data_IF_253826764085
#
_entry.id   IF_253826764085
#
_cell.length_a   1.000
_cell.length_b   1.000
_cell.length_c   1.000
_cell.angle_alpha   90.00
_cell.angle_beta   90.00
_cell.angle_gamma   90.00
#
_symmetry.space_group_name_H-M   'P 1'
#
loop_
_entity.id
_entity.type
_entity.pdbx_description
1 polymer ?
#
# COMPACT_ATOMS: atom_id res chain seq x y z
N UNK A 1 20.66 2.97 -3.69
CA UNK A 1 19.54 1.65 -3.42
C UNK A 1 17.84 1.86 -2.60
N UNK A 2 18.03 1.91 -1.50
CA UNK A 2 17.39 2.41 -0.92
C UNK A 2 16.52 3.48 -0.73
N UNK A 3 17.30 4.44 -1.46
CA UNK A 3 16.98 5.89 -1.35
C UNK A 3 16.17 6.07 -2.97
N UNK A 4 16.25 5.27 -4.05
CA UNK A 4 15.72 4.94 -5.17
C UNK A 4 14.11 4.45 -5.09
N UNK A 5 13.73 3.50 -3.84
CA UNK A 5 12.81 2.76 -3.69
C UNK A 5 11.87 3.56 -2.55
N UNK A 6 12.27 4.47 -1.67
CA UNK A 6 11.84 5.29 -0.98
C UNK A 6 10.99 7.19 -1.78
N UNK A 7 11.77 7.37 -2.97
CA UNK A 7 11.56 8.21 -3.56
C UNK A 7 10.35 8.03 -4.59
N UNK A 8 10.90 6.72 -5.20
CA UNK A 8 9.28 5.77 -6.15
C UNK A 8 7.87 5.40 -5.19
N UNK A 9 8.05 4.92 -3.79
CA UNK A 9 7.32 4.76 -3.34
C UNK A 9 6.42 6.25 -2.01
N UNK A 10 7.58 7.03 -2.19
CA UNK A 10 6.48 8.52 -1.49
C UNK A 10 6.08 9.22 -2.91
N UNK A 11 6.76 9.07 -4.43
CA UNK A 11 5.78 9.81 -5.30
C UNK A 11 4.52 8.51 -5.72
N UNK A 12 4.54 7.28 -5.49
CA UNK A 12 3.36 6.56 -5.51
C UNK A 12 2.41 7.12 -4.48
N UNK A 13 2.63 7.57 -2.90
CA UNK A 13 2.19 7.81 -2.17
C UNK A 13 1.50 9.16 -2.58
N UNK A 14 2.23 9.90 -2.79
CA UNK A 14 1.56 11.56 -3.49
C UNK A 14 0.66 11.41 -4.43
N UNK A 15 0.78 10.60 -5.69
CA UNK A 15 0.13 10.46 -6.51
C UNK A 15 -1.21 10.09 -5.91
N UNK A 16 -1.27 8.89 -5.01
CA UNK A 16 -2.67 8.37 -4.79
C UNK A 16 -3.31 9.39 -4.06
N UNK A 17 -2.65 10.31 -3.25
CA UNK A 17 -3.18 11.49 -1.97
C UNK A 17 -4.32 12.02 -3.22
N UNK A 18 -2.79 13.08 -4.29
CA UNK A 18 -3.49 13.60 -5.01
C UNK A 18 -4.73 12.98 -5.93
N UNK A 19 -4.69 11.74 -5.97
CA UNK A 19 -6.05 11.02 -6.85
C UNK A 19 -7.04 11.39 -5.48
N UNK A 20 -6.91 10.45 -4.93
CA UNK A 20 -8.14 11.29 -3.31
C UNK A 20 -8.69 12.48 -3.24
N UNK A 21 -7.39 13.19 -3.52
CA UNK A 21 -8.14 14.95 -3.22
C UNK A 21 -9.02 15.51 -4.88
N UNK A 22 -8.84 15.07 -5.88
CA UNK A 22 -9.21 14.97 -6.75
C UNK A 22 -10.53 14.39 -6.69
N UNK A 23 -10.28 13.32 -6.49
CA UNK A 23 -12.40 12.64 -6.29
C UNK A 23 -12.97 13.40 -5.22
N UNK A 24 -12.54 13.82 -4.12
CA UNK A 24 -12.96 14.50 -2.84
C UNK A 24 -13.60 16.17 -3.90
N UNK A 25 -13.27 16.64 -4.88
CA UNK A 25 -13.49 17.90 -5.88
C UNK A 25 -14.34 17.20 -6.63
N UNK A 26 -14.34 16.30 -7.00
CA UNK A 26 -15.13 16.24 -8.35
C UNK A 26 -16.68 14.98 -7.64
N UNK A 27 -16.51 14.41 -6.36
CA UNK A 27 -17.46 14.24 -5.57
C UNK A 27 -18.68 15.20 -5.03
N UNK A 28 -19.90 15.51 -5.67
CA UNK A 28 -19.95 17.14 -5.00
C UNK A 28 -21.18 16.34 -3.59
N UNK A 29 -21.57 15.24 -3.63
CA UNK A 29 -22.91 15.18 -3.04
C UNK A 29 -22.05 13.62 -2.11
N UNK A 30 -20.59 13.31 -1.81
CA UNK A 30 -19.72 12.04 -1.12
C UNK A 30 -18.57 12.67 -1.00
N UNK A 31 -18.31 13.17 0.40
CA UNK A 31 -16.80 12.91 0.70
C UNK A 31 -15.83 12.30 0.83
N UNK A 32 -14.35 11.87 0.62
CA UNK A 32 -14.00 11.27 0.62
C UNK A 32 -13.24 10.92 2.20
N UNK A 33 -13.50 10.42 2.95
CA UNK A 33 -13.47 10.13 4.25
C UNK A 33 -11.60 10.44 4.81
N UNK A 34 -11.56 11.52 5.80
CA UNK A 34 -9.93 11.62 6.48
C UNK A 34 -9.28 10.36 6.20
N UNK A 35 -9.75 8.85 7.04
CA UNK A 35 -9.12 7.70 7.10
C UNK A 35 -9.06 7.29 6.04
N UNK A 36 -9.18 7.12 5.02
CA UNK A 36 -8.58 6.84 3.16
C UNK A 36 -7.36 8.02 3.45
N UNK A 37 -7.08 8.78 3.80
CA UNK A 37 -5.96 9.59 3.34
C UNK A 37 -4.65 8.82 4.69
N UNK A 38 -5.12 8.89 5.98
CA UNK A 38 -4.51 7.97 6.94
C UNK A 38 -4.00 6.22 6.47
N UNK A 39 -5.13 6.00 5.85
CA UNK A 39 -4.89 4.71 5.43
C UNK A 39 -3.43 4.05 4.30
N UNK A 40 -3.78 5.21 3.35
CA UNK A 40 -2.37 5.73 2.61
C UNK A 40 -1.54 5.71 3.11
N UNK A 41 -1.06 6.53 3.79
CA UNK A 41 0.05 7.01 5.33
C UNK A 41 0.15 5.92 5.84
N UNK A 42 -0.37 4.56 6.33
CA UNK A 42 -0.22 3.75 7.48
C UNK A 42 0.13 2.65 6.23
N UNK A 43 -0.33 2.43 5.14
CA UNK A 43 -0.19 1.47 3.82
C UNK A 43 0.99 1.47 3.18
N UNK A 44 1.64 3.05 3.13
CA UNK A 44 3.11 3.49 2.55
C UNK A 44 4.20 3.48 3.81
N UNK A 45 3.71 3.45 4.99
CA UNK A 45 4.84 3.03 6.03
C UNK A 45 4.72 1.48 6.13
N UNK A 46 4.04 0.88 6.20
CA UNK A 46 4.11 -0.91 6.14
C UNK A 46 4.42 -1.27 4.87
N UNK A 47 4.98 -0.63 3.68
CA UNK A 47 5.35 -0.88 2.47
C UNK A 47 7.02 -0.68 2.94
N UNK A 48 6.77 0.19 3.49
CA UNK A 48 8.66 0.52 2.94
C UNK A 48 9.21 -0.31 4.39
N UNK A 49 8.52 -0.77 5.29
CA UNK A 49 9.30 -1.53 6.38
C UNK A 49 9.08 -2.82 6.18
N UNK A 50 8.35 -3.36 5.13
CA UNK A 50 7.91 -4.69 4.87
C UNK A 50 9.34 -4.39 3.38
N UNK A 51 9.52 -4.01 2.49
CA UNK A 51 10.68 -3.91 1.78
C UNK A 51 12.11 -3.76 2.35
N UNK A 52 12.45 -2.71 3.71
CA UNK A 52 13.82 -3.16 4.00
C UNK A 52 13.92 -4.39 4.50
N UNK A 53 12.75 -4.40 5.21
CA UNK A 53 12.96 -6.63 5.82
C UNK A 53 13.08 -7.05 4.88
N UNK A 54 12.52 -7.31 3.62
CA UNK A 54 12.45 -8.17 2.64
C UNK A 54 13.91 -7.79 2.03
N UNK A 55 14.50 -6.45 1.77
CA UNK A 55 16.03 -6.61 0.96
C UNK A 55 17.15 -6.56 2.68
N UNK A 56 16.63 -6.71 3.65
CA UNK A 56 17.41 -7.17 4.38
C UNK A 56 17.77 -8.52 4.70
N UNK A 57 16.79 -9.30 4.39
CA UNK A 57 17.08 -10.83 5.06
C UNK A 57 17.05 -11.40 3.55
N UNK A 58 16.27 -11.05 2.82
CA UNK A 58 16.87 -11.82 1.31
C UNK A 58 18.41 -11.99 0.52
N UNK A 59 18.86 -11.05 0.97
CA UNK A 59 20.66 -10.94 0.71
C UNK A 59 20.89 -12.62 0.97
N UNK A 60 20.91 -13.11 1.66
CA UNK A 60 21.59 -13.89 3.00
C UNK A 60 21.06 -15.41 2.10
N UNK A 61 20.00 -15.79 1.67
CA UNK A 61 19.34 -17.05 0.90
C UNK A 61 18.49 -16.89 0.13
N UNK A 62 18.86 -16.57 -1.04
CA UNK A 62 17.89 -16.71 -2.79
C UNK A 62 16.52 -17.24 -2.05
N UNK A 63 16.90 -18.74 -1.91
CA UNK A 63 15.86 -19.51 -2.09
C UNK A 63 14.75 -19.41 -1.14
N UNK A 64 14.78 -18.57 0.42
CA UNK A 64 13.59 -18.19 0.98
C UNK A 64 13.36 -17.02 0.83
N UNK A 65 13.60 -16.36 -0.22
CA UNK A 65 13.05 -15.19 -0.26
C UNK A 65 11.60 -15.24 -1.12
N UNK A 66 11.61 -16.32 -1.63
CA UNK A 66 10.16 -16.54 -2.41
C UNK A 66 8.79 -16.33 -1.22
N UNK A 67 9.26 -17.26 0.05
CA UNK A 67 8.44 -17.37 0.97
C UNK A 67 8.35 -16.33 2.17
N UNK A 68 9.56 -15.13 2.29
CA UNK A 68 9.48 -14.21 2.61
C UNK A 68 8.46 -13.03 1.75
N UNK A 69 8.58 -12.57 0.41
CA UNK A 69 8.35 -12.07 -0.13
C UNK A 69 6.21 -12.18 0.06
N UNK A 70 6.14 -13.83 -0.19
CA UNK A 70 4.57 -14.17 0.14
C UNK A 70 4.38 -13.89 1.27
N UNK A 71 4.97 -14.15 2.58
CA UNK A 71 4.76 -13.54 3.67
C UNK A 71 4.18 -11.91 3.98
N UNK A 72 5.38 -11.53 3.35
CA UNK A 72 5.08 -9.70 3.12
C UNK A 72 3.57 -9.46 2.95
N UNK A 73 3.43 -9.76 1.21
CA UNK A 73 2.06 -9.89 0.35
C UNK A 73 0.89 -10.12 1.26
N UNK A 74 1.04 -11.56 2.33
CA UNK A 74 -0.07 -11.42 3.23
C UNK A 74 -0.21 -10.71 3.97
N UNK A 75 0.55 -10.21 4.99
CA UNK A 75 0.73 -9.22 5.92
C UNK A 75 -0.04 -7.86 5.25
N UNK A 76 0.35 -7.41 4.31
CA UNK A 76 -0.45 -6.12 3.76
C UNK A 76 -1.66 -6.58 3.05
N UNK A 77 -2.12 -7.81 2.92
CA UNK A 77 -3.74 -8.34 2.26
C UNK A 77 -4.55 -8.37 3.73
N UNK A 78 -3.93 -9.03 5.03
CA UNK A 78 -4.34 -8.91 6.17
C UNK A 78 -4.39 -7.68 7.17
N UNK A 79 -3.39 -6.68 6.67
CA UNK A 79 -3.56 -5.35 7.12
C UNK A 79 -5.02 -4.29 6.46
N UNK A 80 -5.06 -4.71 5.18
CA UNK A 80 -6.08 -4.10 4.36
C UNK A 80 -7.31 -4.74 5.27
N UNK A 81 -7.55 -5.82 5.15
CA UNK A 81 -8.73 -6.73 4.82
C UNK A 81 -9.35 -6.37 7.07
N UNK A 82 -8.30 -6.38 7.84
CA UNK A 82 -8.43 -5.70 9.24
C UNK A 82 -9.00 -4.14 9.73
N UNK A 83 -8.65 -3.56 8.43
CA UNK A 83 -8.56 -2.30 8.38
C UNK A 83 -10.39 -1.82 7.77
N UNK A 84 -10.55 -2.88 6.41
CA UNK A 84 -11.70 -2.70 6.18
C UNK A 84 -12.94 -3.12 6.82
N UNK A 85 -12.82 -4.39 7.77
CA UNK A 85 -13.69 -4.48 8.44
C UNK A 85 -14.13 -4.19 9.62
N UNK A 86 -13.18 -3.05 10.18
CA UNK A 86 -13.11 -2.64 11.13
C UNK A 86 -13.91 -1.18 10.77
N UNK A 87 -13.80 -0.71 9.74
CA UNK A 87 -14.37 0.63 9.43
C UNK A 87 -15.95 0.28 8.84
N UNK A 88 -16.00 -0.90 7.86
CA UNK A 88 -16.96 -1.42 7.74
C UNK A 88 -18.77 -1.78 8.66
N UNK A 89 -17.69 -2.41 9.90
CA UNK A 89 -18.32 -2.42 11.33
C UNK A 89 -18.95 -1.25 11.74
N UNK A 90 -17.54 -0.73 11.60
CA UNK A 90 -17.97 1.29 12.64
C UNK A 90 -18.31 2.01 12.27
N UNK A 91 -18.68 2.27 11.00
CA UNK A 91 -18.60 3.63 10.09
C UNK A 91 -19.79 2.67 8.81
N UNK A 92 -20.87 3.17 9.19
CA UNK A 92 -21.64 3.08 7.83
C UNK A 92 -21.84 3.49 6.70
N UNK A 93 -21.25 5.29 6.98
CA UNK A 93 -21.49 6.03 5.61
C UNK A 93 -20.23 6.05 5.10
N UNK A 94 -19.96 6.15 3.55
CA UNK A 94 -19.31 6.17 2.28
C UNK A 94 -17.93 5.31 2.41
N UNK A 95 -18.79 4.07 2.82
CA UNK A 95 -18.36 2.29 3.22
C UNK A 95 -17.65 2.43 1.24
N UNK A 96 -18.36 2.32 0.51
CA UNK A 96 -18.18 2.08 -1.33
C UNK A 96 -16.73 3.38 -1.06
N UNK A 97 -16.74 4.33 -1.12
CA UNK A 97 -15.69 5.08 -1.39
C UNK A 97 -14.17 4.79 -0.66
N UNK A 98 -14.52 4.34 0.67
CA UNK A 98 -13.62 3.83 1.93
C UNK A 98 -12.96 2.40 0.88
N UNK A 99 -13.71 1.57 0.53
CA UNK A 99 -13.24 0.15 0.53
C UNK A 99 -12.17 0.53 -1.24
N UNK A 100 -13.10 1.35 -2.09
CA UNK A 100 -12.42 1.36 -3.44
C UNK A 100 -11.11 2.26 -3.22
N UNK A 101 -10.76 3.22 -2.43
CA UNK A 101 -9.37 4.01 -2.06
C UNK A 101 -8.25 2.66 -1.62
N UNK A 102 -9.18 1.93 -0.68
CA UNK A 102 -8.33 1.11 0.29
C UNK A 102 -7.63 -0.30 -0.88
N UNK A 103 -8.40 -0.66 -1.93
CA UNK A 103 -8.32 -1.49 -3.10
C UNK A 103 -7.38 -0.63 -3.97
N UNK A 104 -7.28 0.08 -4.39
CA UNK A 104 -6.27 1.26 -5.34
C UNK A 104 -5.21 1.12 -4.25
N UNK A 105 -5.27 1.72 -3.08
CA UNK A 105 -3.85 1.60 -2.55
C UNK A 105 -3.29 0.78 -2.14
N UNK A 106 -4.07 -0.43 -2.13
CA UNK A 106 -3.64 -1.99 -2.06
C UNK A 106 -2.59 -2.58 -3.36
N UNK A 107 -3.62 -2.19 -4.23
CA UNK A 107 -2.92 -2.65 -6.02
C UNK A 107 -1.99 -1.60 -6.28
N UNK A 108 -1.17 -0.29 -5.98
CA UNK A 108 -0.48 0.31 -6.31
C UNK A 108 0.64 -0.12 -5.29
N UNK A 109 0.67 -0.01 -4.34
CA UNK A 109 1.91 -0.25 -3.53
C UNK A 109 2.66 -1.73 -3.70
N UNK A 110 1.45 -2.66 -3.66
CA UNK A 110 1.93 -4.05 -4.42
C UNK A 110 2.44 -3.90 -5.69
N UNK A 111 2.20 -3.30 -6.82
CA UNK A 111 2.73 -3.36 -7.83
C UNK A 111 4.35 -2.66 -7.84
N UNK A 112 4.21 -2.00 -6.91
CA UNK A 112 5.78 -1.01 -6.66
C UNK A 112 6.59 -2.09 -5.72
N UNK A 113 6.00 -2.58 -4.89
CA UNK A 113 6.98 -4.32 -4.68
C UNK A 113 7.07 -4.97 -5.30
N UNK A 114 6.48 -5.41 -6.38
CA UNK A 114 6.41 -6.72 -7.37
C UNK A 114 7.47 -5.81 -8.46
N UNK A 115 7.28 -4.54 -8.91
CA UNK A 115 8.35 -4.27 -9.99
C UNK A 115 10.01 -4.22 -9.04
N UNK A 116 10.19 -3.43 -8.49
CA UNK A 116 10.96 -3.14 -7.31
C UNK A 116 11.47 -4.44 -7.29
N UNK A 117 11.12 -5.22 -6.63
CA UNK A 117 11.60 -6.50 -6.50
C UNK A 117 12.30 -7.46 -7.83
N UNK A 118 11.46 -7.40 -8.63
CA UNK A 118 11.75 -8.36 -9.87
C UNK A 118 13.04 -7.63 -10.29
N UNK A 119 13.22 -6.51 -10.64
CA UNK A 119 14.39 -5.87 -11.15
C UNK A 119 15.45 -5.76 -10.52
N UNK A 120 15.62 -6.13 -9.48
CA UNK A 120 16.56 -6.75 -8.40
C UNK A 120 17.26 -7.98 -8.64
N UNK A 121 16.24 -9.16 -9.63
CA UNK A 121 16.76 -10.12 -9.73
C UNK A 121 17.23 -10.13 -11.02
N UNK A 122 17.83 -9.71 -11.55
CA UNK A 122 18.30 -9.31 -13.45
C UNK A 122 19.54 -8.53 -13.10
N UNK A 123 19.89 -7.82 -12.26
CA UNK A 123 21.15 -7.81 -12.03
C UNK A 123 22.43 -8.20 -11.05
#
# INVERSE_FOLDING_TARGET
MKSAFLLRSMLVAFVNMAGLYGLNQLLVDHSVPAVSYYFVLGFWLLTVLLHTWLTGQGASRPQRFVSYFMGAITVKLFATLIFLLVYLLTVGEERIVVALSAFVTYVLFTALQVSTLYNRKTD
#
